data_IF_030282745689
#
_entry.id   IF_030282745689
#
_cell.length_a   1.000
_cell.length_b   1.000
_cell.length_c   1.000
_cell.angle_alpha   90.00
_cell.angle_beta   90.00
_cell.angle_gamma   90.00
#
_symmetry.space_group_name_H-M   'P 1'
#
loop_
_entity.id
_entity.type
_entity.pdbx_description
1 polymer ?
#
# COMPACT_ATOMS: atom_id res chain seq x y z
N UNK A 1 -2.23 -44.62 -33.23
CA UNK A 1 -1.96 -43.75 -31.99
C UNK A 1 -0.37 -43.00 -31.77
N UNK A 2 -0.76 -41.98 -32.60
CA UNK A 2 0.48 -41.39 -32.91
C UNK A 2 0.86 -40.22 -31.51
N UNK A 3 1.89 -40.63 -31.07
CA UNK A 3 2.40 -39.98 -29.96
C UNK A 3 3.17 -38.77 -30.44
N UNK A 4 2.69 -37.17 -30.35
CA UNK A 4 2.89 -35.67 -30.44
C UNK A 4 4.00 -35.63 -29.26
N UNK A 5 5.29 -35.87 -30.09
CA UNK A 5 6.65 -35.51 -29.79
C UNK A 5 6.69 -33.89 -29.08
N UNK A 6 6.75 -33.53 -27.84
CA UNK A 6 7.10 -32.36 -27.35
C UNK A 6 8.61 -31.84 -28.21
N UNK A 7 8.59 -30.49 -28.81
CA UNK A 7 9.61 -30.19 -29.50
C UNK A 7 10.35 -29.28 -28.83
N UNK A 8 11.61 -28.93 -29.30
CA UNK A 8 12.69 -27.66 -28.31
C UNK A 8 11.81 -26.69 -28.60
N UNK A 9 10.98 -26.39 -29.38
CA UNK A 9 10.03 -24.42 -29.59
C UNK A 9 9.06 -25.04 -28.32
N UNK A 10 8.47 -25.93 -28.42
CA UNK A 10 7.11 -25.52 -27.66
C UNK A 10 7.75 -25.94 -26.02
N UNK A 11 8.80 -26.57 -25.63
CA UNK A 11 9.49 -26.55 -24.52
C UNK A 11 10.28 -25.24 -23.85
N UNK A 12 10.67 -24.54 -25.25
CA UNK A 12 11.08 -23.30 -24.78
C UNK A 12 10.22 -22.21 -24.31
N UNK A 13 9.24 -22.17 -25.23
CA UNK A 13 8.02 -21.23 -24.80
C UNK A 13 7.19 -21.60 -23.98
N UNK A 14 7.23 -22.81 -23.70
CA UNK A 14 6.57 -22.99 -22.46
C UNK A 14 7.42 -22.39 -21.11
N UNK A 15 8.56 -22.72 -21.28
CA UNK A 15 9.65 -22.22 -19.78
C UNK A 15 9.58 -20.84 -20.19
N UNK A 16 9.30 -19.95 -21.23
CA UNK A 16 9.11 -18.75 -21.27
C UNK A 16 7.65 -18.17 -20.85
N UNK A 17 6.93 -18.58 -20.91
CA UNK A 17 5.71 -18.26 -20.37
C UNK A 17 5.48 -18.65 -18.61
N UNK A 18 5.91 -19.65 -18.27
CA UNK A 18 5.89 -19.61 -17.01
C UNK A 18 6.51 -18.57 -16.40
N UNK A 19 8.45 -18.40 -16.72
CA UNK A 19 9.15 -17.55 -16.46
C UNK A 19 8.48 -16.21 -16.22
N UNK A 20 7.27 -15.53 -17.10
CA UNK A 20 6.78 -14.24 -17.09
C UNK A 20 5.80 -14.73 -16.21
N UNK A 21 5.34 -15.47 -16.11
CA UNK A 21 4.05 -15.49 -14.94
C UNK A 21 4.72 -15.20 -13.40
N UNK A 22 6.02 -16.33 -13.22
CA UNK A 22 6.63 -15.47 -11.83
C UNK A 22 6.92 -14.17 -11.77
N UNK A 23 7.78 -13.88 -12.76
CA UNK A 23 8.15 -11.94 -12.97
C UNK A 23 6.92 -10.96 -12.99
N UNK A 24 5.97 -11.26 -12.63
CA UNK A 24 5.09 -10.00 -12.42
C UNK A 24 4.46 -9.65 -11.12
N UNK A 25 4.60 -8.61 -11.08
CA UNK A 25 4.46 -8.39 -9.27
C UNK A 25 3.02 -8.32 -8.86
N UNK A 26 3.59 -8.99 -7.55
CA UNK A 26 2.73 -9.64 -6.89
C UNK A 26 0.83 -8.91 -6.84
N UNK A 27 -0.12 -9.00 -7.37
CA UNK A 27 -1.13 -7.99 -7.05
C UNK A 27 -1.95 -8.04 -6.28
N UNK A 28 -1.58 -7.52 -5.21
CA UNK A 28 -2.17 -7.37 -4.17
C UNK A 28 -3.29 -6.94 -3.96
N UNK A 29 -4.81 -7.80 -3.61
CA UNK A 29 -5.76 -7.55 -4.06
C UNK A 29 -6.23 -6.38 -2.93
N UNK A 30 -5.81 -5.42 -2.79
CA UNK A 30 -6.01 -4.31 -1.76
C UNK A 30 -7.31 -3.82 -2.04
N UNK A 31 -8.25 -3.82 -1.16
CA UNK A 31 -9.99 -3.76 -0.76
C UNK A 31 -9.30 -2.01 -1.31
N UNK A 32 -10.29 -1.60 -2.47
CA UNK A 32 -10.41 0.03 -2.89
C UNK A 32 -11.45 0.63 -1.95
N UNK A 33 -11.00 0.93 -1.03
CA UNK A 33 -11.89 1.65 0.02
C UNK A 33 -12.57 0.65 1.02
N UNK A 34 -13.51 2.27 1.79
CA UNK A 34 -14.16 1.28 3.38
C UNK A 34 -13.69 1.93 4.00
N UNK A 35 -14.48 1.81 5.16
CA UNK A 35 -14.19 2.85 6.74
C UNK A 35 -13.47 2.04 7.45
N UNK A 36 -11.92 3.09 7.58
CA UNK A 36 -11.09 2.59 9.14
C UNK A 36 -11.64 2.99 10.01
N UNK A 37 -11.57 2.29 10.89
CA UNK A 37 -11.76 2.32 12.38
C UNK A 37 -11.06 2.06 13.27
N UNK A 38 -10.81 3.07 14.16
CA UNK A 38 -9.54 3.30 15.05
C UNK A 38 -9.88 3.65 16.14
N UNK A 39 -9.11 3.44 17.22
CA UNK A 39 -9.52 4.28 18.86
C UNK A 39 -8.18 4.69 19.14
N UNK A 40 -8.28 6.00 19.50
CA UNK A 40 -6.89 6.71 19.98
C UNK A 40 -6.62 6.45 21.44
N UNK A 41 -5.22 6.44 21.69
CA UNK A 41 -4.84 6.64 23.06
C UNK A 41 -5.67 7.52 23.95
N UNK A 42 -6.62 8.38 23.52
CA UNK A 42 -7.13 9.67 24.46
C UNK A 42 -8.12 10.18 23.74
N UNK A 43 -8.39 10.76 24.48
CA UNK A 43 -9.93 11.50 24.01
C UNK A 43 -9.56 12.57 23.39
N UNK A 44 -10.54 12.93 21.81
CA UNK A 44 -10.17 14.21 21.08
C UNK A 44 -10.83 15.27 21.74
N UNK A 45 -10.75 16.23 22.45
CA UNK A 45 -10.84 17.03 23.66
C UNK A 45 -10.85 18.85 22.43
N UNK A 46 -9.97 18.85 21.76
CA UNK A 46 -9.50 19.74 21.19
C UNK A 46 -8.88 19.57 19.58
N UNK A 47 -9.72 20.53 18.81
CA UNK A 47 -8.99 20.14 17.23
C UNK A 47 -8.13 20.89 16.26
N UNK A 48 -7.93 22.00 17.34
CA UNK A 48 -6.96 23.14 16.68
C UNK A 48 -5.45 22.57 17.14
N UNK A 49 -4.50 22.59 16.68
CA UNK A 49 -3.57 21.94 16.56
C UNK A 49 -2.22 23.23 16.65
N UNK A 50 -2.89 24.48 16.93
CA UNK A 50 -2.10 25.71 17.41
C UNK A 50 -2.56 26.07 18.55
N UNK A 51 -3.14 25.46 19.45
CA UNK A 51 -3.77 25.73 20.66
C UNK A 51 -3.54 24.93 21.73
N UNK A 52 -2.55 23.60 21.04
CA UNK A 52 -2.40 22.19 21.86
C UNK A 52 -1.32 21.87 21.54
N UNK A 53 -0.47 21.06 22.20
CA UNK A 53 0.90 20.06 21.62
C UNK A 53 0.36 18.77 22.06
N UNK A 54 -1.06 18.54 22.01
CA UNK A 54 -1.57 17.01 21.82
C UNK A 54 -1.05 15.96 20.59
N UNK A 55 -0.57 14.63 20.92
CA UNK A 55 -0.51 14.12 19.39
C UNK A 55 -1.87 13.52 18.87
N UNK A 56 -3.00 13.36 19.85
CA UNK A 56 -3.91 13.12 19.19
C UNK A 56 -4.82 14.20 18.29
N UNK A 57 -4.74 15.32 18.71
CA UNK A 57 -5.17 16.38 17.97
C UNK A 57 -4.38 16.99 16.65
N UNK A 58 -2.90 16.24 16.79
CA UNK A 58 -2.19 16.70 15.63
C UNK A 58 -2.31 14.72 14.56
N UNK A 59 -2.33 13.89 14.87
CA UNK A 59 -3.06 12.83 13.97
C UNK A 59 -4.58 13.17 13.64
N UNK A 60 -5.02 13.49 14.13
CA UNK A 60 -6.45 14.04 13.71
C UNK A 60 -6.32 15.42 12.49
N UNK A 61 -5.77 16.26 12.94
CA UNK A 61 -5.02 17.17 11.81
C UNK A 61 -4.37 16.55 10.48
N UNK A 62 -4.03 15.66 10.25
CA UNK A 62 -3.25 14.95 9.42
C UNK A 62 -4.48 13.92 8.64
N UNK A 63 -5.74 14.10 9.12
CA UNK A 63 -6.84 13.26 8.10
C UNK A 63 -7.62 14.56 7.99
N UNK A 64 -7.17 15.72 8.36
CA UNK A 64 -8.40 16.79 8.02
C UNK A 64 -7.76 18.09 7.35
N UNK A 65 -6.35 18.36 7.29
CA UNK A 65 -5.92 19.39 6.94
C UNK A 65 -4.90 18.75 6.14
N UNK A 66 -4.37 19.50 4.81
CA UNK A 66 -3.58 19.64 3.45
C UNK A 66 -2.26 20.19 4.60
N UNK A 67 -1.18 19.57 4.26
CA UNK A 67 -0.13 20.14 4.79
C UNK A 67 1.22 20.30 4.14
N UNK A 68 2.04 21.35 3.94
CA UNK A 68 3.11 21.65 2.78
C UNK A 68 4.75 20.95 3.07
N UNK A 69 4.44 19.82 3.96
CA UNK A 69 5.43 19.30 4.57
C UNK A 69 4.75 18.34 5.62
N UNK A 70 5.17 16.33 5.29
CA UNK A 70 4.96 15.79 6.48
C UNK A 70 5.37 14.55 6.83
N UNK A 71 5.57 13.82 7.51
CA UNK A 71 7.11 12.45 7.61
C UNK A 71 6.43 11.47 6.93
N UNK A 72 6.85 10.73 6.14
CA UNK A 72 6.60 9.21 5.59
C UNK A 72 6.98 7.88 6.49
N UNK A 73 6.63 7.05 6.28
CA UNK A 73 6.90 5.47 7.09
C UNK A 73 8.22 5.28 7.67
N UNK A 74 9.15 5.95 6.65
CA UNK A 74 10.28 5.77 7.33
C UNK A 74 10.98 7.13 7.94
N UNK A 75 10.53 7.90 8.51
CA UNK A 75 10.43 9.43 9.09
C UNK A 75 10.76 10.05 8.20
N UNK A 76 10.79 10.14 7.07
CA UNK A 76 12.08 10.95 5.89
C UNK A 76 10.73 12.33 6.22
N UNK A 77 11.08 13.55 6.25
CA UNK A 77 10.01 14.43 5.71
C UNK A 77 10.17 14.63 3.75
N UNK A 78 8.53 14.77 3.71
CA UNK A 78 8.27 15.27 1.81
C UNK A 78 7.74 16.33 2.07
N UNK A 79 7.56 16.75 1.29
CA UNK A 79 5.89 17.47 0.35
C UNK A 79 4.76 16.95 0.92
#
# INVERSE_FOLDING_TARGET
MRIDRLTRRTFLAGSAAAAALVATPSARAQKTGGTFRFIPNADLKILDPIWTTAYITRNHGYMVYDTLFATDASLQIRP
#
